data_IF_660887366855
#
_entry.id   IF_660887366855
#
_cell.length_a   1.000
_cell.length_b   1.000
_cell.length_c   1.000
_cell.angle_alpha   90.00
_cell.angle_beta   90.00
_cell.angle_gamma   90.00
#
_symmetry.space_group_name_H-M   'P 1'
#
loop_
_entity.id
_entity.type
_entity.pdbx_description
1 polymer ?
#
# COMPACT_ATOMS: atom_id res chain seq x y z
N UNK A 1 -8.25 -13.70 8.26
CA UNK A 1 -6.84 -12.86 6.72
C UNK A 1 -6.91 -12.27 5.73
N UNK A 2 -6.43 -10.95 5.74
CA UNK A 2 -6.75 -10.14 4.52
C UNK A 2 -5.74 -9.81 3.96
N UNK A 3 -5.62 -9.14 2.85
CA UNK A 3 -4.49 -9.07 1.72
C UNK A 3 -4.50 -7.83 1.06
N UNK A 4 -3.38 -7.21 1.63
CA UNK A 4 -2.72 -5.84 1.05
C UNK A 4 -1.96 -6.30 -0.27
N UNK A 5 -2.21 -5.47 -1.21
CA UNK A 5 -1.27 -5.72 -2.26
C UNK A 5 -0.66 -4.20 -2.75
N UNK A 6 0.46 -3.59 -3.20
CA UNK A 6 0.63 -2.74 -3.91
C UNK A 6 1.22 -2.48 -5.54
N UNK A 7 0.49 -2.23 -6.70
CA UNK A 7 1.34 -2.41 -7.97
C UNK A 7 1.60 -0.91 -8.40
N UNK A 8 2.54 -1.30 -9.24
CA UNK A 8 3.26 -0.23 -9.50
C UNK A 8 3.24 -0.58 -11.37
N UNK A 9 2.46 0.44 -12.47
CA UNK A 9 2.86 -0.12 -13.44
C UNK A 9 2.59 -1.66 -13.54
N UNK A 10 1.76 -2.15 -13.27
CA UNK A 10 1.52 -3.54 -13.12
C UNK A 10 2.54 -4.93 -12.62
N UNK A 11 3.65 -4.43 -12.07
CA UNK A 11 4.72 -5.06 -11.07
C UNK A 11 3.97 -5.02 -9.67
N UNK A 12 3.97 -6.07 -9.11
CA UNK A 12 3.49 -6.21 -7.43
C UNK A 12 4.42 -5.65 -6.92
N UNK A 13 4.66 -4.98 -6.09
CA UNK A 13 5.67 -4.11 -5.47
C UNK A 13 5.62 -4.82 -3.63
N UNK A 14 4.54 -5.05 -3.68
CA UNK A 14 4.39 -5.76 -2.13
C UNK A 14 2.91 -6.36 -2.09
N UNK A 15 3.14 -7.65 -1.65
CA UNK A 15 1.79 -8.81 -1.44
C UNK A 15 1.62 -9.27 0.00
N UNK A 16 1.25 -8.70 1.08
CA UNK A 16 1.16 -8.52 2.53
C UNK A 16 -0.42 -9.45 2.50
N UNK A 17 0.14 -10.84 3.60
CA UNK A 17 -1.05 -10.99 4.72
C UNK A 17 -1.04 -10.45 6.08
N UNK A 18 -1.78 -9.73 6.13
CA UNK A 18 -2.45 -9.00 7.44
C UNK A 18 -3.15 -9.40 8.43
N UNK A 19 -2.87 -9.92 9.53
CA UNK A 19 -3.94 -9.60 10.59
C UNK A 19 -4.38 -8.53 11.26
N UNK A 20 -5.37 -8.31 12.05
CA UNK A 20 -5.82 -7.18 13.14
C UNK A 20 -4.97 -7.32 14.44
N UNK A 21 -3.80 -8.63 14.75
CA UNK A 21 -3.21 -8.92 15.92
C UNK A 21 -2.51 -7.50 15.69
N UNK A 22 -2.45 -6.93 17.36
CA UNK A 22 -0.96 -5.89 17.72
C UNK A 22 0.15 -6.50 17.17
N UNK A 23 0.60 -5.55 16.25
CA UNK A 23 2.06 -5.75 15.59
C UNK A 23 2.54 -7.01 14.45
N UNK A 24 0.71 -7.16 13.37
CA UNK A 24 1.21 -8.00 12.74
C UNK A 24 1.31 -6.96 11.32
N UNK A 25 0.79 -5.41 11.29
CA UNK A 25 0.40 -4.32 10.10
C UNK A 25 1.66 -4.32 9.60
N UNK A 26 2.06 -3.51 8.62
CA UNK A 26 2.70 -4.11 7.77
C UNK A 26 3.70 -2.39 8.01
N UNK A 27 4.87 -2.53 8.64
CA UNK A 27 5.82 -1.74 8.91
C UNK A 27 5.93 -0.80 7.73
N UNK A 28 5.63 0.77 7.89
CA UNK A 28 5.73 1.69 7.36
C UNK A 28 6.63 2.07 6.53
N UNK A 29 7.80 1.92 7.25
CA UNK A 29 9.98 1.90 7.22
C UNK A 29 9.51 1.02 5.84
N UNK A 30 9.06 -0.63 6.28
CA UNK A 30 9.31 -1.84 5.04
C UNK A 30 9.04 -1.25 3.97
N UNK A 31 7.95 -1.09 3.77
CA UNK A 31 6.87 -0.59 2.70
C UNK A 31 7.65 0.80 2.18
N UNK A 32 7.85 1.53 2.71
CA UNK A 32 8.85 2.78 2.27
C UNK A 32 9.78 2.15 1.46
N UNK A 33 11.07 0.95 2.33
CA UNK A 33 11.97 0.45 1.03
C UNK A 33 11.71 -0.22 -0.13
N UNK A 34 10.50 -1.19 -0.09
CA UNK A 34 10.11 -1.97 -1.34
C UNK A 34 8.90 -0.87 -1.91
N UNK A 35 8.53 0.55 -1.99
CA UNK A 35 7.98 1.78 -2.79
C UNK A 35 9.92 2.16 -3.39
N UNK A 36 11.11 2.52 -2.52
CA UNK A 36 12.00 2.92 -3.45
C UNK A 36 12.66 2.55 -3.67
N UNK A 37 11.98 2.66 -5.63
CA UNK A 37 12.80 2.24 -6.47
C UNK A 37 14.98 2.07 -6.40
N UNK A 38 15.38 1.29 -7.21
CA UNK A 38 16.83 0.75 -6.92
C UNK A 38 17.73 2.03 -6.92
N UNK A 39 17.02 2.98 -7.98
CA UNK A 39 17.87 4.29 -8.36
C UNK A 39 18.05 5.24 -6.89
N UNK A 40 17.13 4.71 -5.80
CA UNK A 40 16.97 5.49 -4.65
C UNK A 40 16.19 6.91 -4.82
N UNK A 41 15.50 7.27 -5.61
CA UNK A 41 14.98 8.74 -5.92
C UNK A 41 13.16 8.16 -5.47
N UNK A 42 13.13 9.45 -4.58
CA UNK A 42 11.71 9.06 -3.67
C UNK A 42 10.91 9.53 -5.04
N UNK A 43 10.06 8.91 -5.27
CA UNK A 43 8.80 9.31 -6.51
C UNK A 43 7.42 9.91 -5.39
N UNK A 44 7.11 11.01 -5.92
CA UNK A 44 5.83 11.53 -5.54
C UNK A 44 4.69 10.79 -5.20
N UNK A 45 4.51 9.46 -5.86
CA UNK A 45 3.29 8.86 -5.25
C UNK A 45 3.67 7.98 -4.19
N UNK A 46 4.79 7.26 -3.88
CA UNK A 46 5.50 7.00 -3.12
C UNK A 46 4.95 7.09 -1.34
N UNK A 47 5.12 9.08 -1.20
CA UNK A 47 4.29 9.07 -0.34
C UNK A 47 2.98 9.08 0.00
N UNK A 48 2.18 9.39 -1.52
CA UNK A 48 0.46 9.11 -1.35
C UNK A 48 0.11 7.78 -0.95
N UNK A 49 0.83 6.65 -1.68
CA UNK A 49 0.86 4.81 -1.03
C UNK A 49 0.96 4.62 0.53
N UNK A 50 1.95 5.32 0.96
CA UNK A 50 2.28 4.74 2.37
C UNK A 50 0.95 5.71 3.42
N UNK A 51 0.37 7.12 2.84
CA UNK A 51 -0.53 7.90 3.39
C UNK A 51 -1.72 6.93 3.09
N UNK A 52 -2.30 6.67 2.25
CA UNK A 52 -3.35 5.80 1.77
C UNK A 52 -3.63 4.47 2.39
N UNK A 53 -1.94 4.00 2.58
CA UNK A 53 -2.35 2.31 3.50
C UNK A 53 -2.33 2.61 4.69
N UNK A 54 -1.73 3.81 5.51
CA UNK A 54 -1.65 4.30 6.66
C UNK A 54 -3.43 4.78 7.54
N UNK A 55 -4.02 5.19 6.70
CA UNK A 55 -5.42 5.75 6.72
C UNK A 55 -6.39 3.98 6.55
N UNK A 56 -6.32 3.46 5.52
CA UNK A 56 -6.74 2.18 5.41
C UNK A 56 -6.14 1.28 6.35
N UNK A 57 -5.11 1.20 7.51
CA UNK A 57 -5.22 0.45 8.56
C UNK A 57 -5.35 1.13 9.31
N UNK A 58 -5.26 2.52 9.66
CA UNK A 58 -6.11 2.91 10.71
C UNK A 58 -8.23 2.84 11.08
N UNK A 59 -8.74 2.62 9.74
CA UNK A 59 -9.52 2.33 9.40
C UNK A 59 -9.94 0.89 9.84
N UNK A 60 -9.42 0.21 9.46
CA UNK A 60 -9.41 -1.24 9.55
C UNK A 60 -9.07 -1.85 11.16
N UNK A 61 -8.42 -0.92 11.89
CA UNK A 61 -7.94 -0.69 13.44
C UNK A 61 -9.39 -0.58 14.23
N UNK A 62 -9.94 0.60 13.86
CA UNK A 62 -11.07 0.94 14.22
C UNK A 62 -12.56 0.26 14.13
N UNK A 63 -12.43 -0.73 12.90
CA UNK A 63 -13.97 -0.92 12.35
C UNK A 63 -13.19 -2.65 12.76
N UNK A 64 -12.05 -3.25 13.62
CA UNK A 64 -12.18 -4.28 13.87
C UNK A 64 -11.79 -5.56 12.68
N UNK A 65 -11.88 -4.89 11.41
CA UNK A 65 -11.75 -6.13 10.42
C UNK A 65 -10.90 -5.58 9.18
N UNK A 66 -10.32 -6.24 8.42
CA UNK A 66 -9.43 -5.99 7.62
C UNK A 66 -9.94 -5.94 6.30
N UNK A 67 -10.04 -5.07 5.20
CA UNK A 67 -10.78 -5.54 4.17
C UNK A 67 -9.62 -5.99 3.22
N UNK A 68 -9.63 -6.93 2.02
CA UNK A 68 -8.81 -6.98 0.93
C UNK A 68 -7.92 -5.79 0.42
N UNK A 69 -7.33 -5.17 0.32
CA UNK A 69 -6.60 -3.63 0.30
C UNK A 69 -5.77 -3.97 -1.48
N UNK A 70 -6.36 -3.55 -2.91
CA UNK A 70 -5.47 -3.32 -3.85
C UNK A 70 -4.94 -1.73 -3.82
N UNK A 71 -3.89 -1.54 -3.48
CA UNK A 71 -3.58 -0.06 -4.15
C UNK A 71 -2.86 -0.12 -5.44
N UNK A 72 -3.37 0.71 -6.40
CA UNK A 72 -2.75 0.09 -8.08
C UNK A 72 -1.76 1.85 -8.04
N UNK A 73 -0.73 1.94 -8.79
CA UNK A 73 -0.69 3.32 -9.43
C UNK A 73 -0.16 3.00 -10.35
N UNK A 74 0.43 3.92 -11.59
CA UNK A 74 -0.07 3.87 -13.05
C UNK A 74 0.69 5.29 -13.24
N UNK A 75 1.86 4.84 -13.77
CA UNK A 75 2.76 6.12 -13.85
C UNK A 75 2.51 6.61 -15.55
N UNK A 76 2.73 7.88 -15.79
CA UNK A 76 2.44 8.58 -17.10
C UNK A 76 3.43 9.37 -17.40
N UNK A 77 3.88 9.46 -18.67
CA UNK A 77 5.28 10.36 -19.02
C UNK A 77 4.09 12.15 -17.92
N UNK A 78 3.12 12.22 -18.01
CA UNK A 78 2.76 13.46 -17.53
C UNK A 78 1.87 13.54 -16.01
N UNK A 79 2.27 12.57 -15.50
CA UNK A 79 1.72 12.01 -14.14
C UNK A 79 1.80 10.96 -13.41
N UNK A 80 0.61 10.78 -12.43
CA UNK A 80 0.29 9.12 -12.09
C UNK A 80 -1.19 8.90 -11.10
N UNK A 81 -1.66 7.74 -11.64
CA UNK A 81 -3.27 7.95 -10.98
C UNK A 81 -2.79 6.72 -9.86
N UNK A 82 -4.08 7.25 -8.48
CA UNK A 82 -3.64 6.21 -7.44
C UNK A 82 -5.14 5.30 -7.52
N UNK A 83 -5.19 4.06 -7.55
CA UNK A 83 -6.65 3.52 -7.54
C UNK A 83 -6.23 2.36 -6.14
N UNK A 84 -7.52 2.47 -5.40
CA UNK A 84 -8.04 1.70 -4.16
C UNK A 84 -8.60 0.90 -4.04
N UNK A 85 -8.69 -0.56 -4.43
CA UNK A 85 -10.01 -1.11 -4.53
C UNK A 85 -9.62 -2.00 -3.21
N UNK A 86 -11.03 -2.15 -2.59
CA UNK A 86 -11.92 -3.42 -1.43
C UNK A 86 -12.62 -3.96 -1.92
N UNK A 87 -11.66 -5.61 -1.83
CA UNK A 87 -12.71 -6.89 -1.66
C UNK A 87 -12.99 -7.11 -0.45
N UNK A 88 -14.20 -7.39 -0.21
CA UNK A 88 -14.84 -8.70 1.14
C UNK A 88 -14.15 -9.75 1.26
#
# INVERSE_FOLDING_TARGET
MSRIAIIVDGNTVMDSQVTLRQGELPNLDDIRKTLTPANGTFQPWSATIIGTLGAELLIAKAGGTIPNTTITVTTRDTGWTLDVEHAT
#
